data_IF_791659196577
#
_entry.id   IF_791659196577
#
_cell.length_a   1.000
_cell.length_b   1.000
_cell.length_c   1.000
_cell.angle_alpha   90.00
_cell.angle_beta   90.00
_cell.angle_gamma   90.00
#
_symmetry.space_group_name_H-M   'P 1'
#
loop_
_entity.id
_entity.type
_entity.pdbx_description
1 polymer ?
#
# COMPACT_ATOMS: atom_id res chain seq x y z
N UNK A 1 15.30 5.71 -0.59
CA UNK A 1 14.49 6.72 -0.64
C UNK A 1 14.78 6.60 -2.20
N UNK A 2 16.00 7.36 -2.55
CA UNK A 2 16.24 7.77 -3.76
C UNK A 2 16.14 6.51 -5.33
N UNK A 3 16.52 5.84 -4.59
CA UNK A 3 16.90 4.76 -5.51
C UNK A 3 15.43 3.74 -5.74
N UNK A 4 14.89 3.83 -4.45
CA UNK A 4 13.64 2.96 -4.23
C UNK A 4 12.55 3.54 -4.71
N UNK A 5 12.27 4.86 -5.33
CA UNK A 5 11.39 5.77 -5.76
C UNK A 5 11.90 5.42 -7.44
N UNK A 6 12.95 6.24 -7.64
CA UNK A 6 13.09 5.86 -9.13
C UNK A 6 13.03 4.41 -9.99
N UNK A 7 13.73 3.15 -9.19
CA UNK A 7 13.29 2.05 -9.68
C UNK A 7 11.97 1.74 -9.80
N UNK A 8 11.16 2.59 -9.11
CA UNK A 8 9.72 2.11 -8.87
C UNK A 8 9.01 2.65 -10.17
N UNK A 9 9.68 4.31 -10.30
CA UNK A 9 8.80 5.22 -10.87
C UNK A 9 9.04 5.09 -12.38
N UNK A 10 10.57 4.66 -12.88
CA UNK A 10 11.39 4.73 -14.11
C UNK A 10 11.03 3.04 -14.67
N UNK A 11 10.52 2.30 -13.85
CA UNK A 11 10.12 0.68 -14.16
C UNK A 11 11.37 0.01 -14.04
N UNK A 12 12.35 0.24 -13.24
CA UNK A 12 14.16 -0.09 -13.54
C UNK A 12 14.53 -1.14 -12.85
N UNK A 13 15.59 -2.03 -12.28
CA UNK A 13 15.96 -3.00 -11.33
C UNK A 13 16.82 -1.98 -10.17
N UNK A 14 16.55 -2.19 -9.19
CA UNK A 14 17.11 -1.19 -8.06
C UNK A 14 18.67 -0.89 -8.71
N UNK A 15 19.62 -0.18 -8.24
CA UNK A 15 20.72 0.65 -8.75
C UNK A 15 21.91 -0.18 -7.02
N UNK A 16 20.89 0.06 -6.02
CA UNK A 16 21.44 -0.36 -4.74
C UNK A 16 21.11 -2.19 -4.72
N UNK A 17 22.23 -3.05 -4.44
CA UNK A 17 22.20 -3.85 -4.45
C UNK A 17 21.70 -4.25 -2.93
N UNK A 18 21.29 -5.10 -2.65
CA UNK A 18 20.28 -5.43 -1.49
C UNK A 18 21.75 -6.24 -0.95
N UNK A 19 22.20 -6.88 -1.30
CA UNK A 19 23.23 -8.12 -0.63
C UNK A 19 24.27 -7.50 0.42
N UNK A 20 25.03 -6.17 -0.60
CA UNK A 20 25.81 -5.34 0.39
C UNK A 20 25.13 -4.34 1.35
N UNK A 21 24.09 -4.06 1.03
CA UNK A 21 23.24 -2.78 1.95
C UNK A 21 23.55 -3.27 3.36
N UNK A 22 23.90 -2.44 4.33
CA UNK A 22 23.61 -2.60 5.74
C UNK A 22 23.09 -0.89 6.08
N UNK A 23 21.81 -0.99 6.50
CA UNK A 23 20.67 -0.21 7.33
C UNK A 23 21.29 0.31 8.57
N UNK A 24 21.87 1.43 8.59
CA UNK A 24 21.93 1.84 11.06
C UNK A 24 20.82 2.72 10.36
N UNK A 25 20.25 2.47 12.04
CA UNK A 25 18.68 3.41 12.34
C UNK A 25 19.38 4.84 12.27
N UNK A 26 18.55 5.64 12.69
CA UNK A 26 19.19 7.09 13.01
C UNK A 26 18.87 6.98 14.13
N UNK A 27 19.87 7.72 14.79
CA UNK A 27 20.16 7.77 16.39
C UNK A 27 18.42 8.82 17.06
N UNK A 28 18.31 8.72 18.22
CA UNK A 28 17.28 9.68 18.75
C UNK A 28 17.01 10.85 18.25
N UNK A 29 15.96 11.13 17.55
CA UNK A 29 15.62 12.51 16.78
C UNK A 29 16.08 13.83 18.14
N UNK A 30 15.08 13.83 19.56
CA UNK A 30 15.79 14.96 20.51
C UNK A 30 17.40 14.94 20.19
N UNK A 31 17.94 13.78 20.13
CA UNK A 31 19.71 13.99 20.41
C UNK A 31 19.74 15.19 18.87
N UNK A 32 19.75 14.53 17.86
CA UNK A 32 19.75 15.68 16.27
C UNK A 32 19.30 16.96 16.87
N UNK A 33 17.94 17.08 17.68
CA UNK A 33 16.97 18.52 17.84
C UNK A 33 17.58 19.02 19.30
N UNK A 34 18.83 18.74 19.57
CA UNK A 34 19.39 18.70 20.91
C UNK A 34 20.09 20.78 20.54
N UNK A 35 19.27 21.60 21.36
CA UNK A 35 20.12 23.14 20.95
C UNK A 35 21.21 23.16 21.14
N UNK A 36 21.99 22.55 22.08
CA UNK A 36 23.12 22.68 22.45
C UNK A 36 23.88 21.73 23.20
N UNK A 37 25.53 21.83 23.34
CA UNK A 37 26.08 20.47 23.78
C UNK A 37 25.50 20.01 25.41
N UNK A 38 25.13 20.93 26.12
CA UNK A 38 24.34 20.79 27.00
C UNK A 38 23.41 19.75 27.24
N UNK A 39 22.32 20.15 26.55
CA UNK A 39 20.77 19.25 26.32
C UNK A 39 21.22 18.43 25.68
N UNK A 40 22.25 18.24 24.82
CA UNK A 40 22.43 16.60 24.25
C UNK A 40 23.25 15.96 24.89
N UNK A 41 24.27 16.60 26.04
CA UNK A 41 24.86 15.22 26.88
C UNK A 41 23.51 15.33 28.12
N UNK A 42 22.87 15.76 28.15
CA UNK A 42 21.74 15.60 29.66
C UNK A 42 20.63 14.42 28.60
N UNK A 43 20.64 14.22 27.41
CA UNK A 43 19.58 13.29 26.88
C UNK A 43 20.52 12.16 26.98
N UNK A 44 21.41 12.06 25.97
CA UNK A 44 22.57 10.95 26.38
C UNK A 44 22.93 10.49 27.57
N UNK A 45 22.76 11.35 28.90
CA UNK A 45 22.61 11.13 30.11
C UNK A 45 21.69 10.59 30.34
N UNK A 46 20.84 10.34 29.91
CA UNK A 46 19.06 9.96 30.21
C UNK A 46 18.94 8.65 29.64
N UNK A 47 19.59 7.87 28.86
CA UNK A 47 19.59 6.86 27.94
C UNK A 47 19.04 6.90 26.76
N UNK A 48 18.94 8.40 25.83
CA UNK A 48 18.61 8.35 24.68
C UNK A 48 19.58 7.03 24.01
N UNK A 49 19.14 6.76 22.75
CA UNK A 49 19.83 5.69 22.43
C UNK A 49 20.59 6.45 21.02
N UNK A 50 22.18 6.53 21.57
CA UNK A 50 23.29 6.90 20.42
C UNK A 50 23.56 6.16 19.25
N UNK A 51 23.64 4.37 20.01
CA UNK A 51 23.60 3.55 19.42
C UNK A 51 23.11 3.02 18.08
N UNK A 52 23.04 3.79 16.96
CA UNK A 52 22.32 2.81 15.32
C UNK A 52 22.35 1.47 15.61
N UNK A 53 20.86 0.70 15.56
CA UNK A 53 20.74 -0.70 15.55
C UNK A 53 20.94 -0.63 13.83
N UNK A 54 21.84 -1.45 13.66
CA UNK A 54 22.46 -2.42 12.20
C UNK A 54 20.93 -3.28 12.13
N UNK A 55 20.04 -3.44 10.84
CA UNK A 55 19.30 -3.24 10.58
C UNK A 55 19.75 -4.45 9.26
N UNK A 56 19.85 -5.73 8.42
CA UNK A 56 19.90 -6.27 8.38
C UNK A 56 18.68 -6.71 7.17
N UNK A 57 18.63 -6.15 6.15
CA UNK A 57 18.16 -6.64 4.98
C UNK A 57 18.03 -7.64 3.88
N UNK A 58 19.02 -8.33 4.19
CA UNK A 58 19.33 -9.53 2.98
C UNK A 58 18.07 -10.02 2.78
N UNK A 59 17.92 -11.00 1.58
CA UNK A 59 16.76 -11.64 1.30
C UNK A 59 16.14 -12.49 2.30
N UNK A 60 16.95 -13.00 3.02
CA UNK A 60 16.62 -14.49 3.42
C UNK A 60 16.59 -13.88 5.13
N UNK A 61 16.04 -12.42 5.43
CA UNK A 61 16.55 -12.03 6.81
C UNK A 61 15.35 -11.29 7.67
N UNK A 62 14.55 -11.93 8.31
CA UNK A 62 13.12 -11.44 9.00
C UNK A 62 13.09 -10.79 10.21
N UNK A 63 14.62 -10.63 10.81
CA UNK A 63 14.76 -9.99 11.98
C UNK A 63 14.37 -8.27 11.82
N UNK A 64 13.22 -8.08 12.74
CA UNK A 64 13.08 -6.33 13.17
C UNK A 64 13.39 -6.30 14.54
N UNK A 65 14.76 -4.95 14.12
CA UNK A 65 14.89 -4.81 15.63
C UNK A 65 13.64 -4.29 16.39
N UNK A 66 13.26 -4.58 17.52
CA UNK A 66 12.98 -3.53 18.57
C UNK A 66 12.96 -2.68 19.03
N UNK A 67 14.39 -1.83 18.78
CA UNK A 67 15.08 -0.95 19.05
C UNK A 67 14.99 0.17 17.88
N UNK A 68 14.34 -0.05 16.92
CA UNK A 68 14.44 1.12 15.74
C UNK A 68 14.08 2.32 16.38
N UNK A 69 14.83 3.17 17.06
CA UNK A 69 13.92 4.80 17.03
C UNK A 69 12.91 5.22 16.51
N UNK A 70 11.44 5.27 16.95
CA UNK A 70 10.25 5.76 16.89
C UNK A 70 10.56 7.17 16.15
N UNK A 71 11.59 7.56 15.22
CA UNK A 71 11.26 8.59 14.37
C UNK A 71 11.14 8.03 13.03
N UNK A 72 10.17 9.00 12.37
CA UNK A 72 9.37 8.65 11.36
C UNK A 72 10.45 8.80 10.22
N UNK A 73 11.26 9.17 9.89
CA UNK A 73 12.56 9.07 9.48
C UNK A 73 13.21 7.66 9.15
N UNK A 74 13.31 7.10 10.08
CA UNK A 74 13.88 5.80 10.81
C UNK A 74 12.96 4.88 10.11
N UNK A 75 11.69 4.81 10.54
CA UNK A 75 10.36 3.98 9.52
C UNK A 75 10.48 4.51 8.24
N UNK A 76 10.27 5.19 7.81
CA UNK A 76 10.30 5.75 6.28
C UNK A 76 11.54 5.42 5.51
N UNK A 77 12.59 5.11 6.57
CA UNK A 77 14.15 4.68 5.75
C UNK A 77 14.05 2.99 5.67
N UNK A 78 13.50 2.25 6.68
CA UNK A 78 12.87 0.98 6.94
C UNK A 78 12.56 -0.06 5.65
N UNK A 79 10.94 1.12 5.79
CA UNK A 79 10.07 0.89 4.35
C UNK A 79 10.45 0.60 3.46
N UNK A 80 11.30 1.82 2.70
CA UNK A 80 12.11 2.40 1.92
C UNK A 80 12.91 0.98 1.41
N UNK A 81 13.61 0.46 2.39
CA UNK A 81 14.75 -0.43 2.26
C UNK A 81 14.00 -1.48 2.02
N UNK A 82 12.63 -2.17 2.28
CA UNK A 82 11.82 -3.37 2.09
C UNK A 82 11.32 -2.62 0.52
N UNK A 83 10.70 -1.68 0.12
CA UNK A 83 10.47 -1.36 -1.29
C UNK A 83 11.72 -1.05 -2.10
N UNK A 84 12.45 -1.51 -1.62
CA UNK A 84 13.82 -2.02 -3.12
C UNK A 84 14.04 -3.05 -3.11
N UNK A 85 13.82 -3.90 -1.93
CA UNK A 85 13.36 -5.58 -2.06
C UNK A 85 12.22 -5.87 -3.02
N UNK A 86 11.57 -5.38 -2.81
CA UNK A 86 9.82 -5.68 -3.36
C UNK A 86 10.19 -5.79 -4.86
N UNK A 87 11.12 -4.01 -5.08
CA UNK A 87 11.11 -3.96 -6.46
C UNK A 87 11.90 -4.93 -6.74
N UNK A 88 13.03 -5.51 -6.74
CA UNK A 88 14.40 -6.11 -7.41
C UNK A 88 13.72 -7.65 -7.69
N UNK A 89 12.89 -8.05 -6.40
CA UNK A 89 11.85 -9.49 -6.72
C UNK A 89 10.78 -8.98 -7.89
N UNK A 90 10.20 -7.97 -8.11
CA UNK A 90 9.32 -7.83 -9.21
C UNK A 90 10.20 -8.11 -10.37
N UNK A 91 11.17 -7.33 -10.60
CA UNK A 91 12.19 -6.90 -11.98
C UNK A 91 12.47 -8.10 -12.41
N UNK A 92 13.48 -8.87 -11.04
CA UNK A 92 14.16 -10.27 -11.15
C UNK A 92 12.99 -11.29 -12.09
N UNK A 93 11.67 -11.50 -12.01
CA UNK A 93 10.45 -12.28 -11.99
C UNK A 93 10.09 -11.70 -13.22
N UNK A 94 9.40 -10.69 -13.54
CA UNK A 94 8.73 -9.92 -14.66
C UNK A 94 10.07 -10.06 -16.05
N UNK A 95 11.15 -10.35 -15.89
CA UNK A 95 11.82 -10.59 -16.98
C UNK A 95 11.53 -11.97 -17.26
N UNK A 96 11.10 -13.06 -16.75
CA UNK A 96 11.16 -14.16 -16.72
C UNK A 96 9.64 -14.49 -17.04
N UNK A 97 8.59 -13.54 -16.78
CA UNK A 97 7.29 -13.81 -17.22
C UNK A 97 6.30 -14.50 -17.93
N UNK A 98 5.76 -15.41 -17.98
CA UNK A 98 5.08 -16.01 -18.90
C UNK A 98 3.67 -15.06 -19.65
N UNK A 99 3.86 -14.96 -21.21
CA UNK A 99 2.26 -13.94 -21.28
C UNK A 99 0.97 -16.11 -21.17
N UNK A 100 0.43 -14.84 -20.85
CA UNK A 100 -0.49 -13.56 -19.99
C UNK A 100 0.16 -13.05 -18.58
N UNK A 101 0.70 -11.74 -18.24
CA UNK A 101 1.20 -11.15 -17.34
C UNK A 101 0.04 -11.13 -16.14
N UNK A 102 0.46 -12.12 -14.64
CA UNK A 102 -0.02 -12.42 -13.86
C UNK A 102 -1.12 -11.10 -12.87
N UNK A 103 -1.83 -11.17 -12.95
CA UNK A 103 -2.90 -9.61 -12.42
C UNK A 103 -2.94 -9.78 -10.69
N UNK A 104 -2.31 -10.71 -10.08
CA UNK A 104 -1.72 -11.02 -8.74
C UNK A 104 -0.22 -11.18 -8.56
N UNK A 105 0.38 -9.96 -8.52
CA UNK A 105 2.10 -10.49 -8.74
C UNK A 105 2.63 -11.06 -7.40
N UNK A 106 1.75 -11.34 -6.40
CA UNK A 106 2.41 -12.14 -5.02
C UNK A 106 2.23 -13.81 -5.78
N UNK A 107 1.64 -13.87 -6.56
CA UNK A 107 1.28 -15.65 -6.81
C UNK A 107 2.53 -15.74 -7.71
N UNK A 108 3.25 -14.91 -8.01
CA UNK A 108 4.80 -14.69 -8.98
C UNK A 108 6.07 -14.57 -7.99
N UNK A 109 6.01 -13.89 -7.20
CA UNK A 109 6.57 -13.79 -6.39
C UNK A 109 7.18 -14.98 -4.99
N UNK A 110 6.05 -15.45 -4.75
CA UNK A 110 6.78 -17.00 -3.85
C UNK A 110 7.38 -17.92 -4.80
N UNK A 111 7.35 -18.00 -6.13
CA UNK A 111 8.45 -18.54 -6.92
C UNK A 111 9.61 -18.32 -6.16
N UNK A 112 10.19 -16.96 -6.01
CA UNK A 112 11.51 -16.43 -5.32
C UNK A 112 11.61 -16.47 -3.70
N UNK A 113 12.80 -17.35 -3.15
CA UNK A 113 12.89 -17.45 -1.82
C UNK A 113 13.05 -15.70 -1.27
N UNK A 114 12.84 -15.01 -1.53
CA UNK A 114 13.37 -13.70 -1.18
C UNK A 114 11.87 -13.12 -1.03
N UNK A 115 11.06 -13.44 -2.24
CA UNK A 115 9.84 -12.98 -2.82
C UNK A 115 8.27 -13.45 -1.59
N UNK A 116 9.08 -14.87 -1.20
CA UNK A 116 8.02 -15.96 -0.32
C UNK A 116 7.88 -14.94 0.97
N UNK A 117 9.04 -14.42 1.52
CA UNK A 117 9.21 -13.87 2.90
C UNK A 117 9.24 -12.09 2.60
N UNK A 118 8.08 -11.66 1.71
CA UNK A 118 7.73 -10.40 1.26
C UNK A 118 6.76 -10.22 2.44
N UNK A 119 5.54 -10.84 2.64
CA UNK A 119 4.27 -10.78 3.31
C UNK A 119 4.64 -11.15 4.64
N UNK A 120 5.25 -11.94 5.20
CA UNK A 120 5.55 -12.49 6.59
C UNK A 120 6.41 -11.02 6.84
N UNK A 121 7.01 -10.31 5.99
CA UNK A 121 8.02 -9.40 6.35
C UNK A 121 7.14 -7.96 6.84
N UNK A 122 6.21 -8.00 6.07
CA UNK A 122 5.27 -6.89 6.25
C UNK A 122 4.17 -7.03 7.03
N UNK A 123 3.62 -8.04 7.41
CA UNK A 123 2.84 -8.51 8.54
C UNK A 123 4.05 -8.01 10.05
N UNK A 124 4.83 -8.36 9.80
CA UNK A 124 5.89 -8.43 11.35
C UNK A 124 6.05 -7.30 11.00
N UNK A 125 6.35 -6.32 10.13
CA UNK A 125 6.85 -4.48 10.26
C UNK A 125 5.62 -3.96 10.73
N UNK A 126 3.93 -4.39 10.45
CA UNK A 126 3.12 -3.68 11.03
C UNK A 126 2.97 -4.52 12.45
N UNK A 127 2.79 -5.39 12.92
CA UNK A 127 3.03 -5.53 13.93
C UNK A 127 3.75 -5.43 15.22
N UNK A 128 4.59 -5.26 14.89
CA UNK A 128 6.06 -4.76 15.62
C UNK A 128 6.04 -2.96 15.98
N UNK A 129 5.72 -2.32 15.12
CA UNK A 129 5.72 -0.71 14.54
C UNK A 129 4.79 -0.16 14.58
N UNK A 130 2.99 -1.11 14.90
CA UNK A 130 1.75 -0.25 14.47
C UNK A 130 1.68 1.04 15.22
N UNK A 131 2.41 0.76 16.63
CA UNK A 131 1.65 2.20 17.45
C UNK A 131 2.84 3.46 16.77
N UNK A 132 3.91 3.13 16.40
CA UNK A 132 4.36 4.18 15.40
C UNK A 132 4.33 4.54 14.38
N UNK A 133 4.22 3.96 12.74
CA UNK A 133 2.97 3.80 12.21
C UNK A 133 2.23 4.46 12.28
N UNK A 134 1.20 4.45 13.25
CA UNK A 134 -0.38 4.96 12.72
C UNK A 134 -0.07 6.27 13.24
N UNK A 135 0.84 6.35 14.79
CA UNK A 135 1.10 8.02 15.80
C UNK A 135 1.87 8.81 14.92
N UNK A 136 3.01 8.59 14.03
CA UNK A 136 3.90 9.43 13.47
C UNK A 136 3.38 9.99 12.23
N UNK A 137 4.06 9.75 11.54
CA UNK A 137 3.71 10.64 10.19
C UNK A 137 2.98 9.56 8.94
N UNK A 138 1.23 10.29 8.53
CA UNK A 138 0.51 9.15 7.67
C UNK A 138 0.87 8.59 6.50
N UNK A 139 2.60 9.52 5.85
CA UNK A 139 3.18 9.18 4.91
C UNK A 139 3.79 7.79 5.07
N UNK A 140 4.27 7.16 6.47
CA UNK A 140 4.62 5.70 7.06
C UNK A 140 3.80 4.85 6.73
N UNK A 141 2.55 5.12 7.20
CA UNK A 141 1.36 3.89 7.16
C UNK A 141 0.99 4.14 5.49
N UNK A 142 0.70 5.03 4.41
CA UNK A 142 0.49 4.85 3.62
C UNK A 142 1.38 3.94 2.80
N UNK A 143 2.66 4.16 2.54
CA UNK A 143 3.57 3.75 2.47
C UNK A 143 3.93 2.27 2.45
N UNK A 144 3.09 1.49 3.54
CA UNK A 144 3.23 0.31 4.27
C UNK A 144 2.22 -0.49 3.20
N UNK A 145 1.02 0.60 2.74
CA UNK A 145 -0.58 0.09 2.09
C UNK A 145 0.02 0.16 0.85
N UNK A 146 0.96 1.10 0.52
CA UNK A 146 1.51 0.68 -0.80
C UNK A 146 1.99 -0.45 -1.70
N UNK A 147 2.67 -1.22 -0.75
CA UNK A 147 3.90 -2.06 -0.31
C UNK A 147 2.76 -3.74 -0.63
N UNK A 148 1.92 -3.40 0.64
CA UNK A 148 0.40 -4.19 0.31
C UNK A 148 0.22 -4.50 -1.20
N UNK A 149 -0.69 -3.22 -1.36
CA UNK A 149 -1.29 -2.90 -2.93
C UNK A 149 -0.67 -3.31 -3.98
N UNK A 150 0.86 -3.29 -4.19
CA UNK A 150 1.65 -3.78 -4.71
C UNK A 150 2.09 -5.71 -5.22
N UNK A 151 1.61 -6.14 -3.75
CA UNK A 151 1.73 -7.71 -4.05
C UNK A 151 0.49 -8.09 -4.27
N UNK A 152 -0.73 -7.49 -4.61
CA UNK A 152 -2.17 -8.04 -3.93
C UNK A 152 -2.72 -7.40 -5.77
N UNK A 153 -2.45 -6.82 -6.47
CA UNK A 153 -2.32 -5.81 -7.84
C UNK A 153 -1.28 -5.84 -8.55
N UNK A 154 -1.98 -5.69 -9.41
CA UNK A 154 -0.69 -5.70 -10.34
C UNK A 154 -1.31 -4.17 -11.26
N UNK A 155 -0.45 -2.91 -10.48
CA UNK A 155 -1.00 -1.95 -10.99
C UNK A 155 -0.70 -1.45 -12.53
N UNK A 156 0.15 -2.24 -13.22
CA UNK A 156 0.26 -1.85 -14.75
C UNK A 156 -1.06 -2.35 -15.45
N UNK A 157 -2.03 -2.92 -15.37
CA UNK A 157 -3.31 -3.34 -15.61
C UNK A 157 -4.21 -2.39 -15.28
N UNK A 158 -4.46 -2.07 -14.44
CA UNK A 158 -4.80 -0.66 -13.51
C UNK A 158 -4.39 0.66 -14.56
N UNK A 159 -3.35 0.63 -14.63
CA UNK A 159 -2.78 2.05 -15.42
C UNK A 159 -3.45 1.82 -16.65
N UNK A 160 -3.59 0.70 -17.64
CA UNK A 160 -3.96 0.41 -18.92
C UNK A 160 -5.37 0.83 -18.78
N UNK A 161 -6.11 0.40 -17.75
CA UNK A 161 -7.72 0.67 -18.03
C UNK A 161 -7.64 1.87 -17.57
N UNK A 162 -7.09 2.93 -16.99
CA UNK A 162 -6.76 4.09 -16.74
C UNK A 162 -6.89 5.19 -18.30
N UNK A 163 -6.28 4.33 -19.57
CA UNK A 163 -6.14 4.65 -20.57
C UNK A 163 -4.53 5.11 -21.03
N UNK A 164 -3.46 3.97 -20.20
CA UNK A 164 -2.02 4.48 -20.67
C UNK A 164 -1.74 4.13 -22.26
N UNK A 165 -2.32 2.94 -22.86
CA UNK A 165 -2.05 2.37 -23.83
C UNK A 165 -3.34 2.66 -24.92
N UNK A 166 -4.23 3.57 -24.30
CA UNK A 166 -5.25 3.62 -25.29
C UNK A 166 -6.38 2.65 -24.77
N UNK A 167 -7.71 3.41 -25.76
CA UNK A 167 -9.31 2.75 -25.10
C UNK A 167 -8.80 1.46 -26.00
N UNK A 168 -8.56 0.39 -26.72
CA UNK A 168 -8.48 -1.24 -27.00
C UNK A 168 -7.89 -1.72 -25.69
N UNK A 169 -6.73 -1.08 -25.53
CA UNK A 169 -6.21 -1.74 -24.50
C UNK A 169 -6.55 -1.72 -23.19
N UNK A 170 -7.21 -0.66 -23.15
CA UNK A 170 -7.81 -0.02 -21.96
C UNK A 170 -9.52 -1.48 -21.48
N UNK A 171 -10.01 -1.51 -23.13
CA UNK A 171 -11.29 -2.40 -22.66
C UNK A 171 -10.83 -3.74 -22.25
N UNK A 172 -9.74 -4.87 -22.61
CA UNK A 172 -9.46 -5.66 -22.69
C UNK A 172 -8.64 -5.73 -21.11
N UNK A 173 -7.96 -4.71 -20.23
CA UNK A 173 -7.70 -4.64 -19.31
C UNK A 173 -8.97 -4.62 -18.77
N UNK A 174 -10.18 -3.74 -18.39
CA UNK A 174 -11.09 -4.11 -17.45
C UNK A 174 -11.81 -5.47 -17.52
N UNK A 175 -11.55 -6.09 -18.81
CA UNK A 175 -12.14 -7.27 -18.34
C UNK A 175 -11.13 -8.57 -17.81
N UNK A 176 -10.34 -8.00 -17.92
CA UNK A 176 -8.98 -8.90 -16.93
C UNK A 176 -9.04 -8.71 -15.29
N UNK A 177 -9.56 -6.93 -14.82
CA UNK A 177 -9.81 -6.68 -13.68
C UNK A 177 -10.68 -7.09 -13.43
N UNK A 178 -12.08 -7.15 -13.72
CA UNK A 178 -13.31 -8.01 -13.50
C UNK A 178 -12.36 -9.31 -12.85
N UNK A 179 -11.76 -10.05 -13.78
CA UNK A 179 -11.65 -11.38 -12.83
C UNK A 179 -10.86 -10.81 -11.42
N UNK A 180 -9.70 -9.86 -12.06
CA UNK A 180 -9.56 -10.02 -10.62
C UNK A 180 -9.89 -9.48 -9.43
N UNK A 181 -10.92 -8.47 -9.83
CA UNK A 181 -12.26 -7.88 -8.48
C UNK A 181 -12.84 -8.89 -7.85
N UNK A 182 -13.01 -10.36 -8.02
CA UNK A 182 -13.86 -11.02 -7.68
C UNK A 182 -12.65 -12.14 -6.63
N UNK A 183 -11.88 -11.76 -6.60
CA UNK A 183 -10.50 -12.11 -5.56
C UNK A 183 -10.47 -11.89 -4.01
N UNK A 184 -9.66 -12.21 -3.15
CA UNK A 184 -9.84 -12.29 -2.00
C UNK A 184 -8.90 -11.18 -1.87
N UNK A 185 -8.06 -11.17 -3.13
CA UNK A 185 -6.60 -9.81 -3.10
C UNK A 185 -7.44 -8.85 -3.71
N UNK A 186 -8.21 -8.80 -4.48
CA UNK A 186 -8.69 -7.21 -4.71
C UNK A 186 -9.47 -6.48 -3.64
N UNK A 187 -9.98 -7.63 -2.96
CA UNK A 187 -11.04 -7.14 -1.53
C UNK A 187 -9.85 -6.39 -0.60
N UNK A 188 -8.93 -7.41 -0.24
CA UNK A 188 -7.69 -6.73 0.24
C UNK A 188 -7.29 -5.53 0.25
N UNK A 189 -7.17 -5.43 -1.70
CA UNK A 189 -6.18 -4.74 -1.98
C UNK A 189 -7.63 -2.85 -1.79
N UNK A 190 -8.43 -3.54 -1.92
CA UNK A 190 -9.17 -2.19 -2.08
C UNK A 190 -9.40 -1.58 -0.22
N UNK A 191 -9.21 -2.54 0.24
CA UNK A 191 -9.09 -1.97 1.86
C UNK A 191 -7.83 -1.31 2.49
N UNK A 192 -6.85 -1.55 1.80
CA UNK A 192 -5.53 -0.78 1.74
C UNK A 192 -5.82 0.60 1.12
N UNK A 193 -6.51 0.64 0.13
CA UNK A 193 -6.63 1.64 -1.07
C UNK A 193 -7.45 3.10 0.44
N UNK A 194 -8.64 2.25 0.77
CA UNK A 194 -9.16 3.12 1.77
C UNK A 194 -8.88 3.31 2.67
N UNK A 195 -7.60 2.47 3.42
CA UNK A 195 -6.64 3.42 4.25
C UNK A 195 -5.26 4.21 4.19
N UNK A 196 -4.76 4.23 2.85
CA UNK A 196 -4.28 4.93 2.19
C UNK A 196 -5.13 6.76 2.32
N UNK A 197 -6.53 6.23 1.81
CA UNK A 197 -7.43 8.12 1.91
C UNK A 197 -7.77 8.33 3.37
N UNK A 198 -7.69 7.34 4.04
CA UNK A 198 -8.05 7.45 5.98
C UNK A 198 -6.67 7.81 6.42
N UNK A 199 -5.46 7.57 5.92
CA UNK A 199 -3.83 8.41 6.83
C UNK A 199 -3.74 9.80 6.35
N UNK A 200 -4.09 9.71 4.43
CA UNK A 200 -3.61 10.83 4.24
C UNK A 200 -4.63 12.19 4.33
N UNK A 201 -6.02 11.44 4.47
CA UNK A 201 -7.22 12.89 4.64
C UNK A 201 -6.54 13.61 6.25
N UNK A 202 -5.75 12.26 7.28
CA UNK A 202 -5.62 13.00 8.96
C UNK A 202 -4.21 13.58 8.55
N UNK A 203 -3.52 13.80 7.94
CA UNK A 203 -2.16 14.44 7.08
C UNK A 203 -2.54 16.69 7.54
N UNK A 204 -1.29 16.63 8.61
CA UNK A 204 -0.82 18.04 8.63
C UNK A 204 -0.16 18.47 7.83
N UNK A 205 -0.41 19.88 7.14
CA UNK A 205 0.79 20.43 6.47
C UNK A 205 2.59 20.42 7.05
N UNK A 206 2.62 20.06 8.52
CA UNK A 206 3.87 19.85 9.12
C UNK A 206 4.65 18.35 8.83
N UNK A 207 3.48 17.68 8.31
CA UNK A 207 3.83 16.01 7.90
C UNK A 207 5.20 16.49 6.36
N UNK A 208 4.65 16.97 5.94
CA UNK A 208 5.00 17.09 4.39
C UNK A 208 4.94 16.15 3.73
N UNK A 209 5.03 16.67 2.55
CA UNK A 209 4.55 15.30 0.97
C UNK A 209 5.60 14.60 1.05
N UNK A 210 5.76 13.43 0.54
CA UNK A 210 6.58 11.95 -0.23
C UNK A 210 6.72 12.10 -1.19
N UNK A 211 7.28 11.95 -2.38
CA UNK A 211 7.82 11.63 -3.53
C UNK A 211 6.26 10.43 -3.50
N UNK A 212 5.89 9.56 -2.95
CA UNK A 212 5.42 8.41 -2.83
C UNK A 212 3.96 8.43 -2.31
N UNK A 213 3.23 9.46 -1.94
CA UNK A 213 2.22 10.54 -1.30
C UNK A 213 1.34 10.45 -2.70
N UNK A 214 1.60 11.44 -3.69
CA UNK A 214 0.69 11.44 -4.49
C UNK A 214 0.95 10.45 -5.39
N UNK A 215 1.50 9.42 -5.80
CA UNK A 215 1.74 8.16 -6.01
C UNK A 215 0.53 7.24 -5.18
N UNK A 216 0.89 7.09 -3.78
CA UNK A 216 -0.15 6.30 -3.17
C UNK A 216 -1.79 6.79 -3.20
N UNK A 217 -2.39 7.84 -3.05
CA UNK A 217 -3.53 8.49 -3.40
C UNK A 217 -3.73 8.25 -4.55
N UNK A 218 -3.31 8.25 -5.80
CA UNK A 218 -3.42 8.24 -7.03
C UNK A 218 -4.41 5.93 -7.34
N UNK A 219 -2.80 5.29 -7.06
CA UNK A 219 -2.99 4.23 -6.71
C UNK A 219 -4.10 3.92 -5.77
N UNK A 220 -4.17 4.17 -5.09
CA UNK A 220 -5.40 4.17 -4.48
C UNK A 220 -6.74 4.12 -4.84
N UNK A 221 -7.05 5.24 -5.72
CA UNK A 221 -8.16 6.03 -6.51
C UNK A 221 -8.12 4.55 -7.36
N UNK A 222 -6.98 4.55 -8.57
CA UNK A 222 -7.23 3.30 -9.01
C UNK A 222 -7.52 1.85 -8.82
N UNK A 223 -7.55 1.59 -7.61
CA UNK A 223 -7.32 0.73 -6.93
C UNK A 223 -9.17 0.22 -6.67
N UNK A 224 -9.56 1.12 -5.73
CA UNK A 224 -10.85 1.18 -5.50
C UNK A 224 -11.88 1.47 -6.06
N UNK A 225 -11.55 2.77 -7.11
CA UNK A 225 -12.52 2.82 -8.49
C UNK A 225 -12.65 2.12 -9.04
N UNK A 226 -11.54 1.38 -9.95
CA UNK A 226 -12.07 0.15 -10.72
C UNK A 226 -12.25 -1.09 -10.18
N UNK A 227 -11.94 -1.13 -8.74
CA UNK A 227 -12.82 -2.51 -8.52
C UNK A 227 -14.45 -1.96 -8.35
N UNK A 228 -14.89 -0.63 -7.92
CA UNK A 228 -16.03 -0.58 -7.93
C UNK A 228 -16.96 -0.76 -9.17
N UNK A 229 -15.81 0.28 -10.18
CA UNK A 229 -16.57 0.25 -11.54
C UNK A 229 -16.71 -0.90 -12.27
N UNK A 230 -16.02 -2.05 -12.28
CA UNK A 230 -16.22 -3.32 -12.88
C UNK A 230 -17.62 -4.29 -11.74
N UNK A 231 -17.74 -3.67 -10.29
CA UNK A 231 -18.87 -4.39 -9.40
C UNK A 231 -19.14 -5.72 -9.58
N UNK A 232 -17.95 -6.24 -8.79
CA UNK A 232 -17.95 -7.87 -8.69
C UNK A 232 -19.48 -8.18 -8.03
N UNK A 233 -20.09 -9.40 -8.03
CA UNK A 233 -21.06 -10.40 -7.90
C UNK A 233 -21.03 -10.24 -6.23
N UNK A 234 -20.27 -9.75 -5.29
CA UNK A 234 -20.27 -9.92 -4.28
C UNK A 234 -20.75 -8.32 -3.56
N UNK A 235 -20.64 -7.41 -4.35
CA UNK A 235 -21.38 -5.90 -4.16
C UNK A 235 -22.94 -6.11 -4.18
N UNK A 236 -23.16 -6.90 -4.79
CA UNK A 236 -24.48 -6.93 -5.67
C UNK A 236 -25.85 -7.99 -4.48
N UNK A 237 -25.24 -8.54 -3.48
CA UNK A 237 -26.08 -9.34 -2.56
C UNK A 237 -26.32 -8.31 -2.26
N UNK A 238 -27.90 -7.42 -2.26
CA UNK A 238 -28.50 -6.66 -2.09
C UNK A 238 -29.65 -6.93 -1.05
N UNK A 239 -29.36 -6.74 0.73
CA UNK A 239 -30.71 -6.82 1.56
C UNK A 239 -30.52 -7.29 2.92
N UNK A 240 -29.33 -8.45 2.85
CA UNK A 240 -29.36 -9.39 4.02
C UNK A 240 -28.49 -8.90 4.97
N UNK A 241 -27.21 -7.76 4.50
CA UNK A 241 -25.61 -7.42 5.37
C UNK A 241 -26.02 -6.60 5.14
N UNK A 242 -25.41 -5.66 6.46
CA UNK A 242 -24.93 -4.43 6.72
C UNK A 242 -23.67 -4.17 5.73
N UNK A 243 -23.57 -3.19 5.46
CA UNK A 243 -22.48 -2.94 4.39
C UNK A 243 -21.23 -2.58 5.40
N UNK A 244 -19.92 -3.57 4.73
CA UNK A 244 -18.75 -3.24 5.26
C UNK A 244 -18.60 -1.55 4.98
N UNK A 245 -18.32 -0.92 6.01
CA UNK A 245 -17.65 0.47 6.05
C UNK A 245 -16.01 0.37 6.05
N UNK A 246 -15.56 0.79 4.71
CA UNK A 246 -14.05 0.42 4.09
C UNK A 246 -12.89 1.77 4.84
N UNK A 247 -13.72 2.33 5.28
CA UNK A 247 -12.86 3.64 6.22
C UNK A 247 -13.01 2.97 8.06
N UNK A 248 -13.48 2.32 8.29
CA UNK A 248 -13.38 1.59 9.73
C UNK A 248 -12.25 0.79 10.07
N UNK A 249 -11.66 1.79 11.35
CA UNK A 249 -10.40 0.95 11.81
C UNK A 249 -10.12 -0.37 11.91
N UNK A 250 -9.72 -1.13 10.81
CA UNK A 250 -8.94 -2.58 10.82
C UNK A 250 -7.90 -2.76 11.64
N UNK A 251 -7.59 -4.00 12.44
CA UNK A 251 -6.54 -4.65 13.07
C UNK A 251 -5.93 -5.86 12.36
N UNK A 252 -4.86 -4.50 11.21
CA UNK A 252 -4.46 -5.86 10.43
C UNK A 252 -3.78 -6.92 10.63
N UNK A 253 -3.48 -7.04 11.88
CA UNK A 253 -2.79 -8.21 13.17
C UNK A 253 -3.84 -9.10 12.91
N UNK A 254 -5.09 -9.03 13.02
CA UNK A 254 -5.85 -10.21 12.99
C UNK A 254 -6.17 -10.25 11.91
N UNK A 255 -6.23 -9.72 10.63
CA UNK A 255 -6.32 -9.92 9.18
C UNK A 255 -5.20 -10.67 8.88
N UNK A 256 -3.61 -10.73 8.86
CA UNK A 256 -2.59 -11.43 9.02
C UNK A 256 -2.63 -11.54 7.55
N UNK A 257 -2.04 -12.79 6.53
CA UNK A 257 -2.32 -13.09 5.47
C UNK A 257 -3.54 -12.90 4.99
N UNK A 258 -4.59 -13.11 5.32
CA UNK A 258 -5.67 -13.23 4.48
C UNK A 258 -6.13 -12.35 2.83
N UNK A 259 -6.20 -12.96 2.20
CA UNK A 259 -6.16 -12.04 0.74
C UNK A 259 -4.65 -11.84 0.32
N UNK A 260 -3.76 -12.38 0.68
CA UNK A 260 -2.33 -12.69 0.21
C UNK A 260 -2.39 -13.98 -0.51
N UNK A 261 -3.28 -13.70 -1.88
CA UNK A 261 -2.92 -15.62 -2.65
C UNK A 261 -1.47 -15.97 -2.92
N UNK A 262 -2.05 -17.42 -2.19
CA UNK A 262 -0.90 -18.27 -2.29
C UNK A 262 0.64 -17.90 -1.04
N UNK A 263 0.24 -17.25 -0.31
CA UNK A 263 0.59 -17.16 1.23
C UNK A 263 0.11 -18.13 2.01
N UNK A 264 0.55 -18.85 2.99
CA UNK A 264 -0.05 -20.02 3.49
C UNK A 264 -0.43 -19.14 4.77
N UNK A 265 -1.56 -19.14 5.26
CA UNK A 265 -2.53 -18.32 6.57
C UNK A 265 -1.68 -19.08 7.65
N UNK A 266 -0.83 -18.47 8.89
CA UNK A 266 -0.25 -19.41 9.55
C UNK A 266 -1.51 -19.28 10.74
N UNK A 267 -2.70 -18.98 10.77
CA UNK A 267 -3.54 -18.57 11.40
C UNK A 267 -4.71 -20.08 11.30
N UNK A 268 -4.54 -20.80 11.92
CA UNK A 268 -5.42 -22.26 12.30
C UNK A 268 -6.59 -21.61 12.62
N UNK A 269 -7.97 -21.98 11.96
CA UNK A 269 -9.14 -21.79 12.51
C UNK A 269 -10.07 -20.70 13.45
N UNK A 270 -9.44 -19.87 13.66
CA UNK A 270 -9.61 -18.64 14.62
C UNK A 270 -10.87 -17.77 13.73
N UNK A 271 -10.17 -17.15 12.77
CA UNK A 271 -10.26 -15.94 12.05
C UNK A 271 -11.90 -15.79 11.15
N UNK A 272 -12.87 -16.21 12.02
CA UNK A 272 -13.72 -15.72 11.44
C UNK A 272 -14.46 -14.77 11.70
N UNK A 273 -14.46 -13.86 12.76
CA UNK A 273 -14.99 -12.69 13.73
C UNK A 273 -14.88 -11.71 12.97
N UNK A 274 -14.01 -10.73 12.75
CA UNK A 274 -13.76 -9.56 12.47
C UNK A 274 -14.56 -9.03 11.25
N UNK A 275 -14.96 -8.31 11.12
CA UNK A 275 -15.83 -7.83 9.60
C UNK A 275 -14.64 -7.77 8.51
N UNK A 276 -13.62 -7.16 8.77
CA UNK A 276 -12.53 -6.73 7.73
C UNK A 276 -12.09 -8.71 7.58
N UNK A 277 -12.03 -9.63 7.55
CA UNK A 277 -11.95 -10.64 7.49
C UNK A 277 -12.70 -11.46 6.81
N UNK A 278 -13.82 -11.33 7.15
CA UNK A 278 -14.94 -11.77 6.47
C UNK A 278 -15.38 -11.01 5.21
N UNK A 279 -15.10 -9.37 5.21
CA UNK A 279 -15.05 -9.08 3.75
C UNK A 279 -13.74 -9.62 2.87
N UNK A 280 -12.84 -9.36 3.17
CA UNK A 280 -11.81 -9.80 2.50
C UNK A 280 -11.87 -11.54 2.01
N UNK A 281 -12.15 -12.38 2.69
CA UNK A 281 -12.49 -13.91 2.41
C UNK A 281 -13.95 -13.62 1.40
N UNK A 282 -14.65 -13.35 1.82
CA UNK A 282 -16.58 -13.44 1.28
C UNK A 282 -17.09 -12.49 0.63
N UNK A 283 -16.35 -11.45 0.38
CA UNK A 283 -16.54 -10.20 0.00
C UNK A 283 -17.92 -9.73 0.67
N UNK A 284 -19.30 -8.68 -0.16
CA UNK A 284 -20.26 -7.94 0.52
C UNK A 284 -20.38 -7.08 0.07
N UNK A 285 -21.39 -6.29 0.30
CA UNK A 285 -22.19 -5.12 0.11
C UNK A 285 -20.72 -3.92 0.75
N UNK A 286 -20.70 -3.23 0.29
CA UNK A 286 -19.49 -1.97 1.27
C UNK A 286 -19.88 -0.65 1.29
N UNK A 287 -19.24 0.30 2.00
CA UNK A 287 -19.82 1.73 2.14
C UNK A 287 -18.19 2.37 2.59
N UNK A 288 -18.47 3.67 1.83
CA UNK A 288 -17.12 4.50 1.95
C UNK A 288 -17.93 5.85 2.80
N UNK A 289 -17.39 6.53 3.59
CA UNK A 289 -17.75 7.37 4.99
C UNK A 289 -19.18 7.10 4.48
N UNK A 290 -19.46 6.23 5.19
CA UNK A 290 -20.85 5.85 5.59
C UNK A 290 -22.22 6.05 4.49
N UNK A 291 -21.70 5.87 3.56
CA UNK A 291 -22.09 6.01 1.87
C UNK A 291 -22.27 4.16 1.47
N UNK A 292 -23.22 3.64 1.51
CA UNK A 292 -23.06 2.82 0.57
C UNK A 292 -23.21 2.39 -0.84
N UNK A 293 -21.76 1.84 -1.33
CA UNK A 293 -21.78 1.78 -2.55
C UNK A 293 -22.16 0.57 -3.05
N UNK A 294 -23.03 0.19 -4.02
CA UNK A 294 -23.92 -0.73 -4.98
C UNK A 294 -22.65 -0.93 -6.04
N UNK A 295 -21.48 -0.64 -6.32
CA UNK A 295 -20.92 -1.09 -7.63
C UNK A 295 -21.15 -0.19 -8.70
N UNK A 296 -20.46 -0.58 -10.07
CA UNK A 296 -20.96 0.27 -11.45
C UNK A 296 -20.52 1.80 -11.50
N UNK A 297 -20.50 2.38 -12.43
CA UNK A 297 -20.19 3.67 -12.22
C UNK A 297 -20.34 4.67 -11.48
N UNK A 298 -21.47 4.89 -10.97
CA UNK A 298 -21.66 6.14 -10.13
C UNK A 298 -21.12 5.92 -8.92
N UNK A 299 -20.99 4.86 -8.47
CA UNK A 299 -19.82 4.43 -7.17
C UNK A 299 -18.90 4.58 -7.21
N UNK A 300 -18.30 4.28 -8.61
CA UNK A 300 -16.61 4.20 -9.19
C UNK A 300 -16.13 5.99 -9.16
N UNK A 301 -17.56 6.86 -9.79
CA UNK A 301 -16.99 8.22 -10.22
C UNK A 301 -17.24 9.12 -8.92
N UNK A 302 -17.91 8.75 -7.82
CA UNK A 302 -18.18 9.02 -6.52
C UNK A 302 -16.72 9.10 -5.75
N UNK A 303 -16.12 8.05 -5.55
CA UNK A 303 -14.96 7.84 -4.84
C UNK A 303 -13.65 8.06 -5.79
N UNK A 304 -13.73 8.36 -7.12
CA UNK A 304 -12.81 9.13 -7.76
C UNK A 304 -12.54 10.28 -7.60
N UNK A 305 -13.82 11.10 -7.20
CA UNK A 305 -14.00 12.46 -7.28
C UNK A 305 -13.09 12.64 -5.68
N UNK A 306 -13.68 12.04 -4.60
CA UNK A 306 -13.18 12.29 -3.18
C UNK A 306 -11.95 11.74 -3.17
N UNK A 307 -10.91 11.20 -4.19
CA UNK A 307 -9.70 11.04 -3.87
C UNK A 307 -9.04 11.98 -5.00
N UNK A 308 -9.63 12.97 -5.83
CA UNK A 308 -9.37 13.91 -6.79
C UNK A 308 -9.35 14.83 -5.56
N UNK A 309 -10.15 15.13 -5.13
CA UNK A 309 -10.04 16.37 -3.62
C UNK A 309 -9.05 16.49 -2.85
N UNK A 310 -8.62 15.13 -2.44
CA UNK A 310 -7.77 14.46 -1.40
C UNK A 310 -6.11 14.79 -1.97
N UNK A 311 -6.52 14.65 -3.04
CA UNK A 311 -5.03 15.03 -3.76
C UNK A 311 -4.60 16.10 -4.25
N UNK A 312 -6.01 16.67 -4.83
CA UNK A 312 -5.51 18.45 -4.51
C UNK A 312 -4.86 19.34 -2.95
N UNK A 313 -5.59 18.98 -2.47
CA UNK A 313 -5.18 19.18 -0.62
C UNK A 313 -3.51 18.49 -1.01
N UNK A 314 -3.38 17.49 -0.70
CA UNK A 314 -2.19 16.69 -0.34
C UNK A 314 -0.51 16.91 -1.07
N UNK A 315 -1.25 17.08 -2.68
CA UNK A 315 -0.39 17.04 -4.16
C UNK A 315 0.55 18.41 -3.71
N UNK A 316 2.17 18.08 -4.20
CA UNK A 316 2.70 19.38 -4.53
C UNK A 316 3.79 19.24 -5.93
N UNK A 317 3.86 18.22 -6.38
CA UNK A 317 4.36 18.11 -7.54
C UNK A 317 3.73 17.84 -9.02
N UNK A 318 2.88 16.66 -8.73
CA UNK A 318 2.52 16.28 -10.17
C UNK A 318 0.89 15.87 -9.88
N UNK A 319 -0.34 16.58 -8.63
CA UNK A 319 -1.38 16.60 -8.56
C UNK A 319 -1.89 16.82 -9.44
N UNK A 320 -1.87 18.08 -10.27
CA UNK A 320 -2.96 18.76 -11.41
C UNK A 320 -2.83 17.61 -12.72
N UNK A 321 -2.05 16.65 -12.71
CA UNK A 321 -1.80 15.67 -13.70
C UNK A 321 -2.08 14.26 -13.52
N UNK A 322 -2.33 14.04 -11.90
CA UNK A 322 -3.22 13.14 -11.40
C UNK A 322 -4.61 12.89 -11.54
N UNK A 323 -4.73 14.39 -10.74
CA UNK A 323 -6.49 14.95 -11.05
C UNK A 323 -7.04 15.40 -11.97
N UNK A 324 -5.93 15.16 -13.17
CA UNK A 324 -6.54 15.49 -14.29
C UNK A 324 -7.36 13.98 -14.78
N UNK A 325 -6.45 12.75 -15.05
CA UNK A 325 -6.65 11.67 -14.97
C UNK A 325 -7.58 11.29 -14.29
N UNK A 326 -7.68 11.05 -13.02
CA UNK A 326 -9.01 10.89 -12.69
C UNK A 326 -10.09 11.61 -12.90
N UNK A 327 -10.12 12.78 -12.87
CA UNK A 327 -11.62 13.53 -13.61
C UNK A 327 -11.91 12.99 -14.82
N UNK A 328 -10.88 12.62 -15.55
CA UNK A 328 -11.60 12.35 -17.16
C UNK A 328 -11.69 10.59 -16.86
N UNK A 329 -11.17 9.70 -16.01
CA UNK A 329 -11.89 7.84 -15.95
C UNK A 329 -13.40 8.91 -14.93
N UNK A 330 -13.28 9.67 -13.92
CA UNK A 330 -14.95 9.82 -13.41
C UNK A 330 -15.64 10.12 -15.06
N UNK A 331 -15.44 10.97 -16.02
CA UNK A 331 -16.25 11.73 -16.77
C UNK A 331 -16.22 10.33 -17.89
N UNK A 332 -15.57 9.89 -18.23
CA UNK A 332 -15.26 8.88 -19.76
C UNK A 332 -15.80 8.09 -19.43
N UNK A 333 -15.99 7.43 -18.15
CA UNK A 333 -16.94 5.62 -18.10
C UNK A 333 -17.91 5.68 -18.79
N UNK A 334 -18.68 7.23 -18.61
CA UNK A 334 -20.21 7.10 -19.70
C UNK A 334 -19.90 6.44 -21.34
N UNK A 335 -18.89 6.69 -21.91
CA UNK A 335 -18.76 6.21 -23.43
C UNK A 335 -18.17 4.74 -23.14
N UNK A 336 -17.61 4.01 -22.56
CA UNK A 336 -17.05 3.10 -22.87
C UNK A 336 -18.08 1.63 -23.20
#
# INVERSE_FOLDING_TARGET
>A
MVDSFFSSGMRTHPTIRLDTMRFYTPCSTALFEAPDATRWAQLDSAGQCMKPSMLNLRPNQTFLPADVPSSSIGLYSLLSAVWLRLTDVKYRLFLQVPTPTPLIPGELYQKDEAGALLVPLLRDIYTTYKADLVRSNPNNVSFWHVMCISITTNMDILEIAAGREGIHAGKEALESIAGWAQSPSARRACLHAAHIYAAMSRRKVSDGTTFLSEDAIFNAALVLGLYLLVGPDSLQQGGKTEPFELLDDVDWSELAEEGFTGYVSSSSNAAKSSPAVRFVSMGGPVSFSSMVLPGGLNSARRVLVDFVSLLEEVGKWKAGKLCHILRLMSDSVTDL
#
